data_IF_846453174134
#
_entry.id   IF_846453174134
#
_cell.length_a   1.000
_cell.length_b   1.000
_cell.length_c   1.000
_cell.angle_alpha   90.00
_cell.angle_beta   90.00
_cell.angle_gamma   90.00
#
_symmetry.space_group_name_H-M   'P 1'
#
loop_
_entity.id
_entity.type
_entity.pdbx_description
1 polymer ?
#
# COMPACT_ATOMS: atom_id res chain seq x y z
N UNK A 1 -4.32 0.80 -24.36
CA UNK A 1 -3.84 1.79 -23.32
C UNK A 1 -5.08 2.22 -23.01
N UNK A 2 -5.09 2.31 -21.86
CA UNK A 2 -6.86 3.10 -20.62
C UNK A 2 -6.38 4.11 -20.38
N UNK A 3 -6.67 5.54 -20.81
CA UNK A 3 -6.56 6.62 -20.37
C UNK A 3 -6.48 7.10 -18.96
N UNK A 4 -5.67 7.10 -18.21
CA UNK A 4 -5.72 7.26 -16.59
C UNK A 4 -6.22 8.97 -16.69
N UNK A 5 -7.15 9.30 -16.27
CA UNK A 5 -7.69 10.62 -16.35
C UNK A 5 -7.87 11.21 -14.46
N UNK A 6 -6.55 11.67 -13.90
CA UNK A 6 -6.71 11.90 -12.37
C UNK A 6 -7.49 12.73 -12.11
N UNK A 7 -8.04 13.09 -10.81
CA UNK A 7 -8.89 14.34 -10.68
C UNK A 7 -8.15 15.19 -9.74
N UNK A 8 -8.29 16.27 -10.13
CA UNK A 8 -8.22 17.28 -9.32
C UNK A 8 -8.96 17.65 -8.22
N UNK A 9 -9.10 17.60 -6.88
CA UNK A 9 -9.74 17.80 -5.89
C UNK A 9 -9.20 18.78 -5.34
N UNK A 10 -9.93 20.11 -4.71
CA UNK A 10 -9.74 21.01 -3.91
C UNK A 10 -9.43 20.60 -2.64
N UNK A 11 -8.48 20.78 -1.51
CA UNK A 11 -8.09 20.70 -0.21
C UNK A 11 -8.76 21.51 0.61
N UNK A 12 -9.30 22.53 0.04
CA UNK A 12 -10.61 23.53 1.03
C UNK A 12 -10.60 24.94 0.28
N UNK A 13 -11.73 25.67 0.95
CA UNK A 13 -11.91 27.06 0.19
C UNK A 13 -10.97 27.85 0.28
N UNK A 14 -9.57 27.80 0.74
CA UNK A 14 -8.46 28.52 1.23
C UNK A 14 -7.22 28.18 0.99
N UNK A 15 -6.92 27.11 0.53
CA UNK A 15 -5.65 26.03 0.42
C UNK A 15 -5.14 26.55 -1.04
N UNK A 16 -3.46 26.70 -1.12
CA UNK A 16 -3.48 26.62 -2.18
C UNK A 16 -2.98 25.30 -2.83
N UNK A 17 -3.18 24.03 -1.76
CA UNK A 17 -2.44 22.65 -2.82
C UNK A 17 -4.09 22.47 -3.34
N UNK A 18 -3.73 21.35 -4.15
CA UNK A 18 -4.77 20.38 -4.89
C UNK A 18 -4.02 19.26 -4.39
N UNK A 19 -5.52 18.48 -3.98
CA UNK A 19 -4.74 17.17 -4.09
C UNK A 19 -5.43 16.16 -5.26
N UNK A 20 -4.05 15.56 -6.28
CA UNK A 20 -4.70 14.74 -7.42
C UNK A 20 -5.22 13.18 -6.95
N UNK A 21 -6.33 13.20 -7.08
CA UNK A 21 -6.69 11.70 -6.91
C UNK A 21 -6.21 11.09 -8.23
N UNK A 22 -5.63 9.72 -8.01
CA UNK A 22 -5.14 8.67 -9.05
C UNK A 22 -6.47 7.49 -8.41
N UNK A 23 -7.13 7.56 -10.26
CA UNK A 23 -8.30 6.86 -10.43
C UNK A 23 -7.53 5.21 -9.73
N UNK A 24 -8.31 4.35 -9.01
CA UNK A 24 -8.31 3.51 -8.38
C UNK A 24 -7.75 1.90 -9.09
N UNK A 25 -7.22 2.10 -10.56
CA UNK A 25 -6.16 0.81 -10.91
C UNK A 25 -4.95 1.12 -10.63
N UNK A 26 -4.79 -0.40 -10.32
CA UNK A 26 -3.08 -0.79 -10.00
C UNK A 26 -2.59 -0.25 -11.06
N UNK A 27 -1.33 0.99 -10.11
CA UNK A 27 0.53 1.51 -10.87
C UNK A 27 1.07 0.04 -11.42
N UNK A 28 1.58 -0.48 -11.90
CA UNK A 28 1.91 -1.66 -12.69
C UNK A 28 3.22 -1.24 -12.08
N UNK A 29 4.53 -2.27 -11.02
CA UNK A 29 5.59 -1.92 -10.86
C UNK A 29 6.24 -1.73 -12.06
N UNK A 30 7.25 -0.76 -11.74
CA UNK A 30 8.55 -0.18 -12.38
C UNK A 30 8.22 0.32 -13.67
N UNK A 31 6.70 1.01 -14.14
CA UNK A 31 6.06 1.68 -14.54
C UNK A 31 6.74 2.66 -14.96
N UNK A 32 6.90 3.89 -15.75
CA UNK A 32 7.17 4.99 -15.39
C UNK A 32 6.04 6.14 -16.19
N UNK A 33 5.48 7.04 -15.06
CA UNK A 33 3.88 7.74 -15.00
C UNK A 33 4.21 9.25 -14.67
N UNK A 34 4.11 10.22 -15.62
CA UNK A 34 3.81 11.22 -15.66
C UNK A 34 2.67 11.89 -15.60
N UNK A 35 2.58 12.41 -14.31
CA UNK A 35 1.35 13.60 -13.61
C UNK A 35 1.85 14.82 -14.72
N UNK A 36 0.52 15.13 -14.47
CA UNK A 36 0.66 16.81 -15.81
C UNK A 36 -0.23 17.85 -15.12
N UNK A 37 0.05 18.81 -14.58
CA UNK A 37 -1.25 19.64 -13.95
C UNK A 37 -0.92 21.01 -15.01
N UNK A 38 -2.64 21.49 -15.29
CA UNK A 38 -2.46 22.60 -16.22
C UNK A 38 -3.28 23.35 -15.58
N UNK A 39 -2.87 25.03 -15.63
CA UNK A 39 -3.96 25.47 -14.60
C UNK A 39 -3.89 27.19 -15.44
N UNK A 40 -4.83 27.09 -16.15
CA UNK A 40 -4.89 28.63 -17.25
C UNK A 40 -3.66 28.21 -18.45
N UNK A 41 -2.59 29.47 -18.47
CA UNK A 41 -1.56 29.07 -19.63
C UNK A 41 -0.57 28.68 -19.04
N UNK A 42 -0.14 28.31 -17.42
CA UNK A 42 0.44 27.73 -16.72
C UNK A 42 0.69 25.89 -16.51
N UNK A 43 1.87 25.60 -16.07
CA UNK A 43 1.55 23.97 -16.06
C UNK A 43 2.84 23.51 -15.45
N UNK A 44 3.03 22.20 -14.47
CA UNK A 44 3.70 21.82 -14.10
C UNK A 44 3.66 20.28 -14.19
N UNK A 45 5.13 19.37 -14.11
CA UNK A 45 4.86 17.67 -14.69
C UNK A 45 5.48 17.09 -13.66
N UNK A 46 4.99 16.17 -13.16
CA UNK A 46 5.81 15.00 -11.86
C UNK A 46 5.88 14.02 -12.55
N UNK A 47 7.15 13.34 -12.56
CA UNK A 47 7.78 11.92 -13.21
C UNK A 47 8.07 10.97 -12.29
N UNK A 48 7.21 9.64 -12.33
CA UNK A 48 7.55 8.80 -10.87
C UNK A 48 7.30 7.39 -11.23
N UNK A 49 7.88 6.45 -10.64
CA UNK A 49 7.83 4.95 -10.94
C UNK A 49 7.30 4.38 -9.82
N UNK A 50 6.58 3.35 -9.94
CA UNK A 50 6.11 3.13 -8.28
C UNK A 50 7.27 1.69 -7.94
N UNK A 51 7.62 1.82 -7.33
CA UNK A 51 8.57 0.45 -6.57
C UNK A 51 8.10 -0.94 -6.56
N UNK A 52 8.91 -1.84 -7.05
CA UNK A 52 8.88 -3.66 -7.24
C UNK A 52 7.97 -3.52 -5.42
N UNK A 53 7.27 -4.64 -5.44
CA UNK A 53 6.79 -5.38 -4.93
C UNK A 53 7.77 -6.23 -4.18
N UNK A 54 7.83 -6.08 -2.55
CA UNK A 54 9.54 -7.22 -1.85
C UNK A 54 9.13 -8.32 -2.47
N UNK A 55 9.91 -8.84 -2.96
CA UNK A 55 9.86 -10.47 -3.13
C UNK A 55 11.11 -11.88 -2.73
N UNK A 56 11.26 -13.09 -2.71
CA UNK A 56 11.84 -13.73 -2.59
C UNK A 56 11.73 -14.55 -1.19
N UNK A 57 11.08 -13.63 -0.73
CA UNK A 57 10.82 -14.03 0.77
C UNK A 57 9.47 -14.85 1.25
N UNK A 58 9.70 -15.69 2.17
CA UNK A 58 8.30 -16.75 3.02
C UNK A 58 8.17 -16.39 4.69
N UNK A 59 7.04 -16.41 4.51
CA UNK A 59 6.16 -16.02 6.22
C UNK A 59 5.47 -17.48 6.17
N UNK A 60 6.00 -17.65 8.08
CA UNK A 60 5.47 -18.97 8.70
C UNK A 60 5.00 -18.60 9.54
N UNK A 61 4.10 -19.35 10.13
CA UNK A 61 3.33 -19.11 11.55
C UNK A 61 3.46 -20.31 12.14
N UNK A 62 3.41 -20.65 13.16
CA UNK A 62 3.17 -21.54 14.35
C UNK A 62 2.63 -21.50 15.64
N UNK A 63 2.00 -22.20 16.22
CA UNK A 63 0.91 -22.97 15.17
C UNK A 63 0.57 -22.47 14.48
N UNK A 64 0.01 -23.71 13.53
CA UNK A 64 -1.05 -23.21 12.80
C UNK A 64 -2.34 -23.34 12.65
N UNK A 65 -2.98 -23.91 13.99
CA UNK A 65 -3.88 -24.03 14.09
C UNK A 65 -4.07 -23.97 15.79
N UNK A 66 -5.33 -23.08 16.65
CA UNK A 66 -4.94 -23.32 18.16
C UNK A 66 -6.49 -23.09 18.36
N UNK A 67 -6.66 -22.56 19.52
CA UNK A 67 -7.76 -21.88 20.20
C UNK A 67 -7.19 -20.74 20.65
N UNK A 68 -8.59 -19.85 20.39
CA UNK A 68 -8.86 -18.38 20.21
C UNK A 68 -8.77 -18.03 21.66
N UNK A 69 -7.55 -16.54 21.99
CA UNK A 69 -7.29 -16.21 23.49
C UNK A 69 -6.97 -17.45 24.46
N UNK A 70 -6.09 -18.40 23.95
CA UNK A 70 -5.69 -19.05 24.68
C UNK A 70 -4.20 -19.96 24.24
N UNK A 71 -3.75 -20.30 22.62
CA UNK A 71 -3.21 -20.47 21.91
C UNK A 71 -2.45 -19.43 21.20
N UNK A 72 -0.70 -18.96 22.00
CA UNK A 72 -0.32 -18.49 21.41
C UNK A 72 0.45 -18.60 19.90
N UNK A 73 -0.32 -17.62 19.13
CA UNK A 73 0.36 -18.47 17.78
C UNK A 73 1.91 -16.49 17.14
N UNK A 74 2.78 -17.55 16.81
CA UNK A 74 4.08 -16.61 16.53
C UNK A 74 4.09 -16.35 14.47
N UNK A 75 3.81 -15.31 13.91
CA UNK A 75 3.97 -15.20 12.77
C UNK A 75 5.48 -14.68 12.23
N UNK A 76 5.89 -15.34 11.69
CA UNK A 76 7.61 -14.65 11.22
C UNK A 76 7.52 -14.60 9.97
N UNK A 77 8.26 -13.62 9.11
CA UNK A 77 8.48 -13.50 7.62
C UNK A 77 10.11 -13.45 7.40
N UNK A 78 10.78 -13.42 6.53
CA UNK A 78 11.80 -13.40 6.43
C UNK A 78 12.36 -13.98 5.03
N UNK A 79 13.42 -13.45 4.65
CA UNK A 79 14.11 -13.44 3.34
C UNK A 79 13.36 -12.22 2.10
N UNK A 80 12.46 -11.29 2.32
CA UNK A 80 12.38 -10.63 1.46
C UNK A 80 13.68 -9.44 1.04
N UNK A 81 13.08 -9.36 -0.10
CA UNK A 81 14.06 -8.53 -0.98
C UNK A 81 12.99 -7.44 -1.28
N UNK A 82 13.54 -5.98 -1.61
CA UNK A 82 12.96 -4.69 -2.27
C UNK A 82 13.84 -3.73 -2.31
N UNK A 83 13.59 -3.10 -3.40
CA UNK A 83 14.66 -2.26 -3.43
C UNK A 83 14.62 -0.78 -2.82
N UNK A 84 13.50 -0.92 -2.31
CA UNK A 84 13.13 0.33 -1.32
C UNK A 84 13.04 0.05 0.11
N UNK A 85 14.32 0.43 0.83
CA UNK A 85 15.02 0.12 1.92
C UNK A 85 14.40 1.07 2.71
N UNK A 86 14.04 1.28 3.99
CA UNK A 86 13.51 -0.12 5.12
C UNK A 86 11.94 -0.82 4.58
N UNK A 87 12.06 -2.09 4.84
CA UNK A 87 10.77 -2.59 4.58
C UNK A 87 9.90 -2.84 5.23
N UNK A 88 8.74 -2.09 4.98
CA UNK A 88 7.40 -1.61 5.95
C UNK A 88 6.30 -3.22 5.71
N UNK A 89 6.11 -3.61 6.77
CA UNK A 89 5.11 -5.29 6.87
C UNK A 89 3.77 -4.89 7.62
N UNK A 90 2.50 -5.35 7.27
CA UNK A 90 1.63 -4.98 7.94
C UNK A 90 1.24 -6.10 7.91
N UNK A 91 0.51 -6.91 8.98
CA UNK A 91 -0.40 -8.11 9.77
C UNK A 91 -1.43 -7.97 9.91
N UNK A 92 -2.76 -8.74 9.32
CA UNK A 92 -4.09 -8.50 8.76
C UNK A 92 -4.76 -10.00 9.45
N UNK A 93 -5.46 -9.53 10.52
CA UNK A 93 -6.69 -10.88 10.73
C UNK A 93 -7.89 -10.45 10.25
N UNK A 94 -8.51 -11.50 9.61
CA UNK A 94 -9.47 -11.74 9.05
C UNK A 94 -10.62 -13.49 10.38
N UNK A 95 -11.46 -12.62 11.02
CA UNK A 95 -12.49 -13.72 11.56
C UNK A 95 -13.09 -14.69 10.49
N UNK A 96 -12.93 -15.94 10.75
CA UNK A 96 -13.60 -17.21 10.27
C UNK A 96 -14.49 -16.84 9.81
N UNK A 97 -15.49 -17.02 8.68
CA UNK A 97 -16.96 -17.23 8.79
C UNK A 97 -18.01 -16.60 8.02
N UNK A 98 -17.12 -15.00 7.88
CA UNK A 98 -18.38 -14.18 6.67
C UNK A 98 -17.89 -12.81 6.71
N UNK A 99 -18.32 -12.11 5.98
CA UNK A 99 -18.05 -10.98 5.19
C UNK A 99 -17.65 -9.88 5.98
N UNK A 100 -16.26 -9.83 6.55
CA UNK A 100 -16.35 -9.23 7.73
C UNK A 100 -14.33 -8.64 7.34
N UNK A 101 -14.66 -7.31 6.89
CA UNK A 101 -12.96 -6.98 6.79
C UNK A 101 -11.53 -7.19 7.51
N UNK A 102 -10.86 -7.15 6.76
CA UNK A 102 -9.30 -7.84 7.03
C UNK A 102 -9.12 -6.39 8.06
N UNK A 103 -8.98 -6.69 9.37
CA UNK A 103 -8.32 -5.62 11.13
C UNK A 103 -6.72 -5.84 10.47
N UNK A 104 -6.23 -4.58 10.51
CA UNK A 104 -4.83 -4.88 10.89
C UNK A 104 -4.46 -5.30 11.92
N UNK A 105 -4.03 -6.42 12.24
CA UNK A 105 -3.41 -6.83 13.58
C UNK A 105 -2.67 -6.40 14.29
N UNK A 106 -2.91 -5.77 15.65
CA UNK A 106 -1.53 -4.92 16.66
C UNK A 106 -0.20 -5.32 16.43
N UNK A 107 0.48 -5.25 15.67
CA UNK A 107 2.20 -6.47 15.93
C UNK A 107 2.42 -4.87 16.35
N UNK A 108 3.58 -5.37 17.97
CA UNK A 108 4.82 -4.97 18.62
C UNK A 108 5.47 -5.47 17.86
N UNK A 109 5.85 -4.40 16.76
CA UNK A 109 7.19 -4.54 15.97
C UNK A 109 8.46 -4.05 16.80
N UNK A 110 8.86 -4.99 17.45
CA UNK A 110 10.88 -5.19 17.78
C UNK A 110 11.47 -5.54 16.88
N UNK A 111 12.20 -4.30 16.34
CA UNK A 111 13.08 -4.69 15.59
C UNK A 111 14.21 -4.91 16.43
#
# INVERSE_FOLDING_TARGET
MIPLTPQAVPTGSAGSDIALLLPSLPLIPGASYTLSLRVGGGGASLSFSPGFPPSGGACDASPRIGEALISPFKASCSGWFGQDLPLSYAFMFAPGGGEGGWTQARARSSF
#
